data_IF_900946245458
#
_entry.id   IF_900946245458
#
_cell.length_a   1.000
_cell.length_b   1.000
_cell.length_c   1.000
_cell.angle_alpha   90.00
_cell.angle_beta   90.00
_cell.angle_gamma   90.00
#
_symmetry.space_group_name_H-M   'P 1'
#
loop_
_entity.id
_entity.type
_entity.pdbx_description
1 polymer ?
#
# COMPACT_ATOMS: atom_id res chain seq x y z
N UNK A 1 -30.01 -2.15 -0.18
CA UNK A 1 -28.15 -2.19 0.24
C UNK A 1 -28.72 -3.63 0.71
N UNK A 2 -26.81 -4.44 0.88
CA UNK A 2 -26.47 -5.30 0.99
C UNK A 2 -25.97 -5.33 2.52
N UNK A 3 -25.74 -6.09 4.15
CA UNK A 3 -24.80 -5.78 5.07
C UNK A 3 -24.10 -7.34 5.06
N UNK A 4 -22.72 -7.19 5.43
CA UNK A 4 -22.45 -8.27 5.48
C UNK A 4 -22.36 -8.62 7.20
N UNK A 5 -22.11 -9.28 7.82
CA UNK A 5 -21.76 -9.40 9.81
C UNK A 5 -20.27 -10.10 9.54
N UNK A 6 -20.00 -10.32 11.12
CA UNK A 6 -18.84 -10.55 11.04
C UNK A 6 -17.60 -10.72 10.47
N UNK A 7 -17.47 -9.42 10.01
CA UNK A 7 -16.25 -8.89 8.68
C UNK A 7 -14.70 -8.82 9.48
N UNK A 8 -13.76 -9.71 8.96
CA UNK A 8 -12.71 -9.42 10.11
C UNK A 8 -11.86 -8.48 8.87
N UNK A 9 -10.87 -7.54 9.54
CA UNK A 9 -10.41 -6.37 8.77
C UNK A 9 -9.25 -6.00 9.47
N UNK A 10 -8.20 -5.99 8.13
CA UNK A 10 -6.43 -5.38 9.04
C UNK A 10 -6.31 -4.39 8.25
N UNK A 11 -6.76 -3.30 9.07
CA UNK A 11 -6.61 -1.92 8.60
C UNK A 11 -5.36 -1.18 7.84
N UNK A 12 -5.04 -1.31 6.44
CA UNK A 12 -3.75 -0.51 6.11
C UNK A 12 -4.01 1.27 6.02
N UNK A 13 -3.70 1.81 6.99
CA UNK A 13 -4.01 3.59 7.00
C UNK A 13 -3.11 4.00 6.15
N UNK A 14 -3.59 5.13 5.56
CA UNK A 14 -3.12 6.07 4.90
C UNK A 14 -2.57 5.54 3.30
N UNK A 15 -2.63 4.61 3.18
CA UNK A 15 -2.15 4.09 1.28
C UNK A 15 -3.17 4.18 0.47
N UNK A 16 -1.92 5.11 -0.59
CA UNK A 16 -2.53 5.61 -1.60
C UNK A 16 -2.72 4.45 -2.75
N UNK A 17 -1.55 3.47 -2.87
CA UNK A 17 -1.56 2.25 -3.69
C UNK A 17 -1.97 1.29 -3.16
N UNK A 18 -2.97 0.44 -4.24
CA UNK A 18 -3.69 -0.54 -3.72
C UNK A 18 -3.04 -1.83 -3.19
N UNK A 19 -1.56 -1.44 -3.91
CA UNK A 19 -0.35 -2.93 -3.44
C UNK A 19 0.11 -2.98 -2.37
N UNK A 20 -0.18 -1.72 -1.32
CA UNK A 20 0.27 -2.22 -0.14
C UNK A 20 -0.81 -2.64 0.77
N UNK A 21 -2.35 -2.84 0.22
CA UNK A 21 -3.43 -3.08 1.30
C UNK A 21 -3.33 -4.66 1.01
N UNK A 22 -2.52 -5.05 1.75
CA UNK A 22 -2.13 -6.74 1.85
C UNK A 22 -3.49 -7.38 2.21
N UNK A 23 -3.19 -8.41 0.96
CA UNK A 23 -4.03 -9.62 0.95
C UNK A 23 -3.84 -10.67 2.72
N UNK A 24 -4.46 -11.43 2.77
CA UNK A 24 -5.28 -12.19 3.63
C UNK A 24 -3.85 -12.64 3.73
N UNK A 25 -3.54 -13.73 2.85
CA UNK A 25 -2.04 -14.52 2.73
C UNK A 25 -0.86 -13.90 3.05
N UNK A 26 -0.64 -12.78 3.03
CA UNK A 26 0.03 -11.91 3.56
C UNK A 26 -0.25 -10.99 4.79
N UNK A 27 -0.80 -11.28 5.55
CA UNK A 27 -0.91 -10.84 7.23
C UNK A 27 -0.19 -11.71 8.10
N UNK A 28 -0.11 -10.96 8.81
CA UNK A 28 1.41 -11.08 10.00
C UNK A 28 0.49 -11.32 11.57
N UNK A 29 1.15 -12.16 11.95
CA UNK A 29 0.31 -12.15 13.74
C UNK A 29 0.38 -11.14 14.42
N UNK A 30 1.56 -10.24 14.38
CA UNK A 30 1.74 -8.61 15.10
C UNK A 30 0.47 -7.44 14.47
N UNK A 31 -0.47 -8.20 12.91
CA UNK A 31 -1.42 -7.04 12.65
C UNK A 31 -2.77 -7.29 13.73
N UNK A 32 -3.29 -5.85 13.71
CA UNK A 32 -3.84 -5.98 14.65
C UNK A 32 -5.20 -5.86 13.68
N UNK A 33 -6.25 -6.96 13.52
CA UNK A 33 -7.19 -7.29 13.13
C UNK A 33 -8.48 -7.47 13.79
N UNK A 34 -9.24 -6.15 13.50
CA UNK A 34 -10.98 -5.95 14.12
C UNK A 34 -11.61 -6.52 13.53
N UNK A 35 -12.91 -6.78 14.05
CA UNK A 35 -14.06 -7.40 13.60
C UNK A 35 -15.28 -6.52 13.74
N UNK A 36 -15.63 -6.49 12.24
CA UNK A 36 -16.71 -5.32 11.83
C UNK A 36 -17.77 -6.28 12.12
N UNK A 37 -18.82 -6.08 13.04
CA UNK A 37 -20.06 -6.80 13.12
C UNK A 37 -21.01 -6.63 12.23
N UNK A 38 -21.56 -5.36 11.31
CA UNK A 38 -22.40 -5.27 10.49
C UNK A 38 -21.52 -3.92 9.53
N UNK A 39 -21.82 -4.45 8.03
CA UNK A 39 -20.80 -3.24 7.19
C UNK A 39 -22.06 -3.63 6.08
N UNK A 40 -22.53 -2.04 5.46
CA UNK A 40 -22.76 -2.15 4.20
C UNK A 40 -21.75 -2.62 3.23
N UNK A 41 -22.50 -3.51 2.16
CA UNK A 41 -21.92 -4.05 0.79
C UNK A 41 -22.30 -2.93 -0.31
N UNK A 42 -21.46 -2.40 -1.02
CA UNK A 42 -21.91 -1.97 -2.52
C UNK A 42 -21.13 -2.23 -3.28
N UNK A 43 -22.11 -2.37 -4.80
CA UNK A 43 -21.67 -3.31 -6.08
C UNK A 43 -21.11 -1.99 -6.83
N UNK A 44 -20.04 -1.66 -7.11
CA UNK A 44 -19.58 -0.20 -8.12
C UNK A 44 -19.06 -0.71 -9.45
N UNK A 45 -19.00 0.17 -10.37
CA UNK A 45 -18.08 -0.05 -11.37
C UNK A 45 -17.09 0.38 -11.29
N UNK A 46 -15.78 -0.80 -11.98
CA UNK A 46 -14.93 -0.97 -11.60
C UNK A 46 -13.64 0.65 -11.75
N UNK A 47 -14.40 1.41 -12.60
CA UNK A 47 -13.71 2.65 -12.58
C UNK A 47 -13.90 3.25 -11.18
N UNK A 48 -14.82 3.45 -10.35
CA UNK A 48 -14.84 3.90 -9.32
C UNK A 48 -14.21 2.95 -8.15
N UNK A 49 -14.33 1.96 -8.35
CA UNK A 49 -13.83 0.89 -7.45
C UNK A 49 -12.18 0.86 -7.45
N UNK A 50 -11.67 1.07 -8.76
CA UNK A 50 -10.00 1.72 -8.58
C UNK A 50 -9.60 2.38 -8.33
N UNK A 51 -10.96 3.91 -8.40
CA UNK A 51 -10.67 5.08 -7.59
C UNK A 51 -10.12 5.37 -5.95
N UNK A 52 -11.06 4.52 -5.78
CA UNK A 52 -11.01 3.95 -4.28
C UNK A 52 -9.64 3.39 -3.70
N UNK A 53 -9.43 2.45 -4.58
CA UNK A 53 -8.34 1.83 -4.30
C UNK A 53 -6.73 2.24 -3.80
N UNK A 54 -6.88 2.95 -5.27
CA UNK A 54 -5.58 3.51 -5.76
C UNK A 54 -5.55 5.14 -5.58
N UNK A 55 -6.38 5.28 -5.02
CA UNK A 55 -6.12 6.73 -4.38
C UNK A 55 -6.55 7.25 -3.33
N UNK A 56 -6.18 8.53 -2.40
CA UNK A 56 -6.80 9.20 -1.32
C UNK A 56 -7.60 10.12 -1.32
N UNK A 57 -8.46 10.04 -2.54
CA UNK A 57 -9.40 11.29 -2.47
C UNK A 57 -10.42 11.25 -2.63
N UNK A 58 -11.92 12.28 -2.25
CA UNK A 58 -12.42 12.05 -2.06
C UNK A 58 -13.99 11.35 -2.53
N UNK A 59 -14.18 10.93 -1.85
CA UNK A 59 -15.27 9.67 -1.98
C UNK A 59 -16.95 10.61 -2.53
N UNK A 60 -17.28 9.75 -3.66
CA UNK A 60 -18.68 10.79 -4.12
C UNK A 60 -20.03 10.78 -2.83
N UNK A 61 -20.13 11.70 -2.70
CA UNK A 61 -21.48 12.40 -1.66
C UNK A 61 -22.32 11.30 -1.48
N UNK A 62 -22.83 10.82 -2.47
CA UNK A 62 -23.72 9.84 -2.66
C UNK A 62 -23.76 8.65 -1.90
N UNK A 63 -22.36 7.72 -2.00
CA UNK A 63 -21.70 6.69 -1.45
C UNK A 63 -21.62 7.51 -0.21
N UNK A 64 -21.49 8.11 0.11
CA UNK A 64 -21.32 8.33 1.60
C UNK A 64 -23.13 8.86 2.47
N UNK A 65 -23.64 9.18 1.84
CA UNK A 65 -24.88 9.48 2.58
C UNK A 65 -25.33 8.09 2.54
N UNK A 66 -25.27 7.03 1.55
CA UNK A 66 -25.68 5.94 1.26
C UNK A 66 -25.17 5.11 3.01
N UNK A 67 -23.88 4.93 3.09
CA UNK A 67 -23.19 4.39 3.88
C UNK A 67 -23.09 5.10 5.73
N UNK A 68 -23.42 5.84 5.27
CA UNK A 68 -23.52 7.12 6.62
C UNK A 68 -24.14 6.62 7.95
N UNK A 69 -23.11 5.70 9.28
CA UNK A 69 -23.98 5.43 9.97
C UNK A 69 -24.49 4.32 9.92
N UNK A 70 -24.30 3.21 9.17
CA UNK A 70 -24.70 1.71 9.03
C UNK A 70 -23.99 0.92 9.19
N UNK A 71 -22.47 1.14 9.72
CA UNK A 71 -21.58 0.13 10.25
C UNK A 71 -21.37 0.49 11.70
N UNK A 72 -21.35 -1.16 12.08
CA UNK A 72 -20.77 -1.43 13.58
C UNK A 72 -19.72 -2.26 13.47
N UNK A 73 -18.72 -1.30 14.33
CA UNK A 73 -17.33 -2.29 15.04
C UNK A 73 -17.44 -2.85 16.44
N UNK A 74 -16.90 -3.82 16.55
CA UNK A 74 -17.03 -4.92 17.76
C UNK A 74 -15.45 -4.37 18.36
N UNK A 75 -15.25 -3.65 19.63
CA UNK A 75 -13.94 -3.22 20.59
C UNK A 75 -14.76 -3.77 22.02
N UNK A 76 -13.92 -4.70 22.64
CA UNK A 76 -14.15 -5.36 23.55
C UNK A 76 -15.35 -5.56 24.36
N UNK A 77 -16.32 -6.03 23.53
CA UNK A 77 -17.42 -6.41 23.33
C UNK A 77 -18.55 -5.95 23.27
N UNK A 78 -17.79 -4.41 23.14
CA UNK A 78 -18.91 -2.91 23.08
C UNK A 78 -19.29 -2.81 21.18
N UNK A 79 -20.46 -2.15 20.98
CA UNK A 79 -20.52 -2.28 19.40
C UNK A 79 -20.37 -0.62 19.59
N UNK A 80 -19.51 -0.50 19.00
CA UNK A 80 -19.56 1.06 18.44
C UNK A 80 -19.69 1.67 16.79
N UNK A 81 -20.64 2.69 16.78
CA UNK A 81 -21.24 2.63 15.06
C UNK A 81 -19.70 3.60 15.05
N UNK A 82 -19.72 3.49 13.39
CA UNK A 82 -18.59 3.66 12.29
C UNK A 82 -19.39 5.03 11.61
N UNK A 83 -18.98 6.20 11.30
CA UNK A 83 -19.68 7.15 10.56
C UNK A 83 -19.63 6.80 8.89
N UNK A 84 -18.76 6.30 8.71
CA UNK A 84 -18.27 6.13 6.74
C UNK A 84 -17.81 4.58 6.69
N UNK A 85 -17.76 3.66 6.84
CA UNK A 85 -17.60 2.20 6.35
C UNK A 85 -18.32 1.08 5.79
N UNK A 86 -17.95 0.64 5.08
CA UNK A 86 -18.22 0.04 4.03
C UNK A 86 -17.38 -0.94 3.48
N UNK A 87 -18.04 -2.08 2.53
CA UNK A 87 -17.43 -3.02 1.85
C UNK A 87 -17.53 -2.51 0.51
N UNK A 88 -16.65 -2.46 -0.35
CA UNK A 88 -16.99 -2.39 -1.67
C UNK A 88 -16.93 -3.17 -2.71
N UNK A 89 -17.28 -3.95 -4.22
CA UNK A 89 -16.49 -4.49 -5.24
C UNK A 89 -17.20 -4.41 -6.34
N UNK A 90 -16.09 -4.55 -7.55
CA UNK A 90 -16.75 -4.20 -8.38
C UNK A 90 -17.50 -5.53 -9.32
N UNK A 91 -17.32 -6.87 -8.85
CA UNK A 91 -18.09 -8.27 -8.88
C UNK A 91 -15.80 -9.26 -9.57
N UNK A 92 -15.15 -8.13 -9.28
CA UNK A 92 -13.71 -9.10 -9.23
C UNK A 92 -12.90 -8.66 -8.37
N UNK A 93 -12.84 -7.40 -7.84
CA UNK A 93 -12.24 -6.40 -6.49
C UNK A 93 -12.95 -6.34 -5.36
N UNK A 94 -12.64 -6.87 -3.92
CA UNK A 94 -13.20 -6.45 -2.79
C UNK A 94 -12.59 -5.88 -2.03
N UNK A 95 -12.63 -4.99 -1.12
CA UNK A 95 -11.77 -4.00 -0.43
C UNK A 95 -13.27 -3.08 1.04
N UNK A 96 -12.80 -3.64 2.15
CA UNK A 96 -13.17 -2.54 3.08
C UNK A 96 -12.80 -1.53 3.42
N UNK A 97 -13.01 -0.40 3.33
CA UNK A 97 -13.03 0.78 3.72
C UNK A 97 -13.34 1.44 4.87
N UNK A 98 -12.76 2.26 5.81
CA UNK A 98 -13.24 3.63 6.70
C UNK A 98 -12.52 5.07 6.34
N UNK A 99 -13.39 5.79 6.72
CA UNK A 99 -13.01 7.04 6.79
C UNK A 99 -12.51 7.83 7.61
N UNK A 100 -13.07 7.16 8.50
CA UNK A 100 -12.62 7.34 10.53
C UNK A 100 -13.20 8.76 10.58
N UNK A 101 -14.55 9.38 9.72
CA UNK A 101 -15.05 10.54 9.85
C UNK A 101 -14.92 11.28 8.65
N UNK A 102 -13.44 11.39 8.16
CA UNK A 102 -13.94 11.89 6.75
C UNK A 102 -14.39 11.44 5.60
N UNK A 103 -13.99 12.59 4.15
CA UNK A 103 -14.36 12.67 3.19
C UNK A 103 -13.75 11.32 2.34
N UNK A 104 -12.30 11.03 2.46
CA UNK A 104 -11.52 9.97 2.22
C UNK A 104 -11.62 8.62 2.95
N UNK A 105 -10.79 7.93 1.95
CA UNK A 105 -10.82 6.51 2.11
C UNK A 105 -9.24 5.75 2.82
N UNK A 106 -9.54 6.23 4.17
CA UNK A 106 -7.99 6.28 5.34
C UNK A 106 -7.86 5.24 5.28
N UNK A 107 -8.55 4.53 5.66
CA UNK A 107 -8.27 2.83 6.42
C UNK A 107 -9.00 1.97 4.79
N UNK A 108 -8.28 1.02 4.69
CA UNK A 108 -8.50 0.12 3.41
C UNK A 108 -7.68 -1.20 4.35
N UNK A 109 -8.58 -2.50 3.57
CA UNK A 109 -8.47 -3.75 4.27
C UNK A 109 -9.00 -4.62 3.05
N UNK A 110 -8.37 -5.73 3.10
CA UNK A 110 -8.83 -6.94 1.99
C UNK A 110 -9.40 -7.78 3.10
N UNK A 111 -10.14 -8.80 2.67
CA UNK A 111 -11.09 -9.34 3.30
C UNK A 111 -10.49 -11.14 3.38
N UNK A 112 -10.62 -12.14 4.52
CA UNK A 112 -10.41 -13.20 4.68
C UNK A 112 -10.86 -13.76 3.16
N UNK A 113 -10.45 -14.85 2.95
CA UNK A 113 -10.98 -15.84 1.51
C UNK A 113 -11.97 -15.94 1.61
N UNK A 114 -13.26 -16.85 3.03
CA UNK A 114 -14.53 -16.90 3.54
C UNK A 114 -15.41 -16.05 2.92
N UNK A 115 -14.86 -14.62 3.89
CA UNK A 115 -16.41 -13.48 3.38
C UNK A 115 -15.72 -12.71 2.32
N UNK A 116 -14.65 -13.35 1.37
CA UNK A 116 -14.54 -12.64 -0.07
C UNK A 116 -15.62 -13.43 -0.99
N UNK A 117 -16.04 -15.00 -0.67
CA UNK A 117 -16.78 -15.85 -1.67
C UNK A 117 -18.14 -15.56 -0.84
N UNK A 118 -18.29 -15.47 0.13
CA UNK A 118 -20.16 -14.74 1.07
C UNK A 118 -20.46 -13.34 -0.50
N UNK A 119 -19.24 -12.50 -0.35
CA UNK A 119 -19.26 -10.71 -1.30
C UNK A 119 -20.06 -11.67 -2.21
N UNK A 120 -19.07 -12.46 -3.33
CA UNK A 120 -19.16 -13.08 -4.55
C UNK A 120 -20.73 -13.43 -4.87
N UNK A 121 -21.23 -14.32 -3.93
CA UNK A 121 -22.78 -15.23 -3.71
C UNK A 121 -23.33 -13.63 -3.67
N UNK A 122 -23.60 -13.08 -2.41
CA UNK A 122 -24.44 -11.47 -2.34
C UNK A 122 -24.55 -11.08 -3.76
N UNK A 123 -23.56 -10.53 -4.23
CA UNK A 123 -23.66 -9.51 -5.40
C UNK A 123 -23.85 -10.19 -7.15
N UNK A 124 -24.35 -11.67 -6.59
CA UNK A 124 -24.03 -12.39 -8.34
C UNK A 124 -24.72 -11.87 -9.57
N UNK A 125 -26.45 -11.02 -8.81
CA UNK A 125 -27.21 -10.98 -9.25
C UNK A 125 -27.80 -9.15 -8.98
N UNK A 126 -26.76 -8.57 -8.62
CA UNK A 126 -27.26 -7.07 -8.07
C UNK A 126 -26.72 -6.04 -9.41
N UNK A 127 -27.12 -5.36 -9.45
CA UNK A 127 -26.57 -4.42 -10.78
C UNK A 127 -25.75 -3.42 -9.96
N UNK A 128 -24.55 -2.78 -10.67
CA UNK A 128 -23.28 -1.92 -10.02
C UNK A 128 -24.35 -0.58 -10.07
N UNK A 129 -24.08 0.30 -8.29
CA UNK A 129 -24.40 1.36 -8.62
C UNK A 129 -23.82 2.35 -8.85
N UNK A 130 -23.93 3.35 -9.22
CA UNK A 130 -23.25 4.90 -10.26
C UNK A 130 -23.64 5.35 -9.31
N UNK A 131 -22.15 6.43 -9.19
CA UNK A 131 -22.22 7.52 -8.26
C UNK A 131 -21.68 8.36 -8.99
N UNK A 132 -22.13 9.70 -8.82
CA UNK A 132 -21.49 11.14 -9.68
C UNK A 132 -19.88 11.34 -9.15
N UNK A 133 -18.68 11.54 -9.60
CA UNK A 133 -17.45 11.40 -9.39
C UNK A 133 -16.52 12.11 -10.58
N UNK A 134 -15.95 12.86 -10.35
CA UNK A 134 -14.89 13.43 -11.17
C UNK A 134 -13.75 12.82 -11.01
N UNK A 135 -13.28 11.10 -12.20
CA UNK A 135 -11.77 10.63 -12.55
C UNK A 135 -10.95 11.41 -12.31
N UNK A 136 -10.73 12.74 -13.07
CA UNK A 136 -9.68 13.52 -13.46
C UNK A 136 -8.13 12.97 -12.99
N UNK A 137 -7.92 11.95 -12.21
CA UNK A 137 -7.12 11.54 -11.45
C UNK A 137 -6.66 10.30 -11.58
N UNK A 138 -7.56 9.42 -12.16
CA UNK A 138 -7.16 7.90 -12.07
C UNK A 138 -5.68 7.70 -13.03
N UNK A 139 -5.76 7.79 -14.37
CA UNK A 139 -4.48 7.28 -14.93
C UNK A 139 -3.16 8.77 -15.81
N UNK A 140 -4.41 9.49 -15.75
CA UNK A 140 -2.85 10.12 -16.68
C UNK A 140 -1.97 11.23 -15.77
N UNK A 141 -2.11 11.30 -14.80
CA UNK A 141 -0.95 12.22 -14.16
C UNK A 141 -0.86 11.80 -12.57
N UNK A 142 -0.72 10.31 -12.45
CA UNK A 142 -0.21 10.23 -11.11
C UNK A 142 1.36 9.84 -11.14
N UNK A 143 1.59 10.90 -11.03
CA UNK A 143 3.40 11.39 -10.14
C UNK A 143 3.89 10.14 -9.68
N UNK A 144 4.52 9.23 -10.01
CA UNK A 144 5.13 8.25 -8.97
C UNK A 144 6.59 8.58 -8.59
N UNK A 145 6.97 8.98 -7.08
CA UNK A 145 8.10 9.38 -6.89
C UNK A 145 8.94 8.51 -5.97
N UNK A 146 10.20 8.94 -5.96
CA UNK A 146 10.98 7.27 -5.10
C UNK A 146 10.71 6.64 -3.74
N UNK A 147 9.65 7.50 -3.52
CA UNK A 147 8.81 6.96 -1.77
C UNK A 147 7.61 6.62 -2.31
N UNK A 148 7.07 6.38 -3.53
CA UNK A 148 5.89 5.70 -3.94
C UNK A 148 6.27 5.75 -5.29
N UNK A 149 6.53 4.07 -5.88
CA UNK A 149 6.55 3.86 -6.87
C UNK A 149 5.54 3.20 -7.32
N UNK A 150 5.95 3.07 -8.99
CA UNK A 150 4.85 2.48 -9.65
C UNK A 150 4.67 1.35 -9.71
N UNK A 151 3.40 0.75 -9.87
CA UNK A 151 2.74 -0.75 -9.80
C UNK A 151 3.69 -1.73 -10.56
N UNK A 152 4.35 -1.28 -11.62
CA UNK A 152 5.05 -2.24 -12.21
C UNK A 152 6.46 -2.45 -11.47
N UNK A 153 6.90 -1.93 -10.85
CA UNK A 153 8.25 -1.78 -9.78
C UNK A 153 8.22 -2.82 -8.58
N UNK A 154 6.87 -2.97 -8.13
CA UNK A 154 6.26 -3.55 -6.98
C UNK A 154 6.00 -4.80 -7.22
N UNK A 155 5.03 -5.11 -8.19
CA UNK A 155 4.85 -6.39 -8.92
C UNK A 155 4.92 -7.91 -8.50
N UNK A 156 4.61 -8.63 -8.04
CA UNK A 156 5.06 -9.84 -7.77
C UNK A 156 5.91 -10.37 -6.73
N UNK A 157 6.05 -8.98 -5.81
CA UNK A 157 7.24 -8.42 -4.48
C UNK A 157 6.36 -9.20 -3.55
N UNK A 158 6.52 -9.88 -2.12
CA UNK A 158 6.43 -10.64 -1.41
C UNK A 158 5.67 -8.85 0.17
N UNK A 159 5.01 -9.16 0.74
CA UNK A 159 4.62 -7.96 1.45
C UNK A 159 6.32 -7.03 2.25
N UNK A 160 7.33 -8.46 2.51
CA UNK A 160 8.33 -8.36 3.05
C UNK A 160 9.21 -7.63 1.98
N UNK A 161 9.40 -7.97 0.76
CA UNK A 161 9.98 -7.20 -0.36
C UNK A 161 9.77 -6.12 -0.34
N UNK A 162 8.97 -5.59 -0.29
CA UNK A 162 7.89 -4.42 -0.57
C UNK A 162 8.45 -3.50 0.34
N UNK A 163 8.14 -3.71 1.71
CA UNK A 163 8.56 -3.11 2.56
C UNK A 163 10.26 -2.68 3.04
N UNK A 164 10.93 -4.10 2.44
CA UNK A 164 12.38 -3.65 2.35
C UNK A 164 12.76 -2.84 1.35
N UNK A 165 12.29 -2.76 0.40
CA UNK A 165 12.57 -1.75 -1.07
C UNK A 165 12.48 0.10 -0.52
N UNK A 166 10.77 -0.23 -0.08
CA UNK A 166 10.53 1.19 0.29
C UNK A 166 11.52 1.84 1.55
N UNK A 167 12.29 0.67 2.28
CA UNK A 167 13.46 1.18 3.28
C UNK A 167 14.48 1.58 2.71
N UNK A 168 15.03 0.68 1.50
CA UNK A 168 16.48 1.09 0.73
C UNK A 168 15.63 2.39 -0.25
N UNK A 169 15.05 2.34 -0.37
CA UNK A 169 14.39 4.02 -1.42
C UNK A 169 14.09 5.57 -0.76
N UNK A 170 14.16 4.66 1.16
CA UNK A 170 14.12 5.89 2.17
C UNK A 170 15.15 6.31 2.09
N UNK A 171 16.33 5.10 2.29
CA UNK A 171 18.16 5.67 2.57
C UNK A 171 18.53 6.35 1.46
N UNK A 172 18.17 5.74 0.14
CA UNK A 172 18.53 6.38 -1.13
C UNK A 172 17.74 7.56 -1.60
N UNK A 173 16.99 8.19 -1.08
CA UNK A 173 15.95 9.09 -0.76
C UNK A 173 16.99 10.41 -0.23
N UNK A 174 17.53 10.08 1.33
CA UNK A 174 18.22 10.62 2.05
C UNK A 174 19.78 10.84 1.55
N UNK A 175 20.20 10.04 0.87
CA UNK A 175 21.69 9.97 0.30
C UNK A 175 21.59 11.22 -1.05
N UNK A 176 20.42 10.97 -1.75
CA UNK A 176 20.26 12.20 -2.78
C UNK A 176 20.42 13.32 -2.35
N UNK A 177 19.58 13.81 -1.18
CA UNK A 177 19.62 14.53 -0.74
C UNK A 177 20.75 15.31 0.06
N UNK A 178 21.36 14.48 0.65
CA UNK A 178 22.95 15.13 0.85
C UNK A 178 24.01 15.50 -0.19
N UNK A 179 23.70 15.70 -1.41
CA UNK A 179 24.35 15.78 -2.52
C UNK A 179 26.05 15.55 -2.51
N UNK A 180 26.60 14.52 -2.01
CA UNK A 180 27.74 13.95 -1.84
C UNK A 180 28.01 13.26 -2.60
N UNK A 181 28.80 13.72 -3.65
CA UNK A 181 29.30 12.65 -4.97
C UNK A 181 30.40 11.61 -4.59
N UNK A 182 31.59 12.01 -3.34
CA UNK A 182 32.10 10.64 -3.35
C UNK A 182 31.45 9.83 -2.18
N UNK A 183 30.17 9.96 -1.57
CA UNK A 183 29.42 8.78 -0.88
C UNK A 183 28.30 7.76 -1.83
N UNK A 184 27.47 8.83 -2.51
CA UNK A 184 26.78 7.94 -3.70
C UNK A 184 28.10 7.25 -4.68
N UNK A 185 29.04 7.63 -4.82
CA UNK A 185 30.13 7.11 -6.03
C UNK A 185 30.97 5.71 -5.26
N UNK A 186 31.17 5.61 -3.85
CA UNK A 186 30.82 4.35 -2.87
C UNK A 186 29.85 3.29 -3.05
N UNK A 187 28.45 3.70 -2.67
CA UNK A 187 27.82 3.00 -3.00
C UNK A 187 27.21 2.44 -4.00
N UNK A 188 27.42 3.31 -5.05
CA UNK A 188 27.10 2.37 -6.97
C UNK A 188 28.40 1.56 -7.35
N UNK A 189 29.74 2.09 -6.37
CA UNK A 189 30.27 0.73 -6.69
C UNK A 189 30.74 -0.51 -5.88
N UNK A 190 29.86 -0.31 -4.45
CA UNK A 190 29.38 -1.66 -4.02
C UNK A 190 28.50 -2.25 -4.65
N UNK A 191 27.67 -1.51 -5.37
CA UNK A 191 26.32 -1.80 -6.42
C UNK A 191 27.10 -2.55 -7.67
N UNK A 192 27.70 -1.84 -8.23
CA UNK A 192 28.46 -2.19 -9.58
C UNK A 192 30.06 -1.72 -9.89
N UNK A 193 31.12 -2.96 -8.84
CA UNK A 193 31.91 -2.95 -8.60
C UNK A 193 32.77 -2.56 -10.04
N UNK A 194 32.43 -3.28 -11.40
CA UNK A 194 32.70 -3.05 -12.81
C UNK A 194 33.23 -1.80 -13.08
N UNK A 195 32.17 -0.83 -12.63
CA UNK A 195 31.95 0.66 -12.96
C UNK A 195 33.09 1.55 -12.16
N UNK A 196 33.68 0.90 -11.67
CA UNK A 196 35.07 2.02 -10.90
C UNK A 196 35.63 2.79 -11.11
N UNK A 197 36.01 2.82 -12.46
CA UNK A 197 36.92 3.60 -12.92
C UNK A 197 36.06 4.72 -13.93
N UNK A 198 34.63 4.03 -14.39
CA UNK A 198 33.99 5.30 -14.65
C UNK A 198 33.53 6.48 -13.87
N UNK A 199 33.20 5.68 -12.53
CA UNK A 199 32.66 6.34 -11.47
C UNK A 199 33.03 7.48 -11.22
N UNK A 200 34.70 7.54 -11.41
CA UNK A 200 35.95 8.52 -10.50
C UNK A 200 35.05 9.90 -11.57
N UNK A 201 34.93 9.33 -13.28
CA UNK A 201 34.80 10.57 -13.88
C UNK A 201 33.62 11.17 -14.47
N UNK A 202 31.87 10.53 -13.54
CA UNK A 202 30.97 10.85 -13.55
C UNK A 202 31.05 11.96 -12.65
N UNK A 203 29.28 12.44 -13.02
CA UNK A 203 28.76 14.01 -11.95
C UNK A 203 27.65 13.02 -10.86
N UNK A 204 27.49 13.98 -10.12
CA UNK A 204 26.59 13.30 -9.27
C UNK A 204 25.30 12.99 -9.42
N UNK A 205 24.85 13.48 -10.59
CA UNK A 205 23.23 13.05 -11.15
C UNK A 205 23.77 12.10 -11.82
N UNK A 206 24.68 12.10 -12.75
CA UNK A 206 24.61 10.74 -13.71
C UNK A 206 25.02 9.53 -12.58
N UNK A 207 25.77 9.34 -11.52
CA UNK A 207 25.71 8.47 -10.60
C UNK A 207 24.38 7.64 -9.87
N UNK A 208 23.66 8.93 -10.08
CA UNK A 208 22.54 8.77 -8.97
C UNK A 208 21.25 8.14 -9.95
N UNK A 209 21.70 8.93 -11.32
CA UNK A 209 20.20 8.14 -12.25
C UNK A 209 20.72 6.68 -12.60
N UNK A 210 21.66 6.37 -12.61
CA UNK A 210 22.38 5.23 -12.97
C UNK A 210 22.10 4.41 -11.73
N UNK A 211 22.12 4.18 -10.57
CA UNK A 211 22.34 4.13 -9.50
C UNK A 211 20.64 3.32 -9.22
N UNK A 212 19.40 4.69 -9.27
CA UNK A 212 18.42 4.82 -8.75
C UNK A 212 17.52 3.71 -10.57
N UNK A 213 18.37 3.94 -11.37
CA UNK A 213 17.49 2.91 -12.74
C UNK A 213 17.73 1.14 -12.61
N UNK A 214 18.98 1.43 -12.29
CA UNK A 214 19.45 -0.26 -11.55
C UNK A 214 18.75 -0.93 -10.17
N UNK A 215 18.60 -0.38 -9.56
CA UNK A 215 17.88 -0.80 -8.21
C UNK A 215 16.64 -0.46 -8.37
N UNK A 216 15.57 -0.06 -9.21
CA UNK A 216 14.46 0.58 -9.28
C UNK A 216 13.91 -0.99 -9.95
N UNK A 217 14.49 -1.67 -10.80
CA UNK A 217 14.43 -3.11 -11.77
C UNK A 217 14.34 -4.28 -11.03
N UNK A 218 13.66 -4.65 -10.43
CA UNK A 218 12.97 -6.21 -10.14
C UNK A 218 13.42 -6.22 -8.36
N UNK A 219 13.43 -7.75 -7.96
CA UNK A 219 14.21 -7.77 -6.76
C UNK A 219 15.07 -8.97 -6.56
N UNK A 220 15.76 -8.95 -5.80
CA UNK A 220 16.81 -10.13 -5.38
C UNK A 220 17.86 -9.57 -4.24
N UNK A 221 18.77 -10.97 -4.33
CA UNK A 221 19.09 -10.96 -2.67
C UNK A 221 20.80 -9.73 -2.57
N UNK A 222 21.17 -9.41 -3.77
CA UNK A 222 21.74 -8.28 -3.92
C UNK A 222 21.44 -7.31 -3.73
N UNK A 223 19.96 -6.85 -4.27
CA UNK A 223 18.75 -5.42 -3.29
C UNK A 223 18.71 -5.64 -1.55
N UNK A 224 18.74 -7.00 -1.40
CA UNK A 224 18.77 -6.97 0.21
C UNK A 224 20.44 -6.43 0.81
N UNK A 225 21.26 -7.23 0.24
CA UNK A 225 22.77 -7.04 0.70
C UNK A 225 23.03 -5.74 0.67
N UNK A 226 22.36 -5.29 0.16
CA UNK A 226 22.62 -3.57 -0.33
C UNK A 226 22.32 -2.60 0.43
N UNK A 227 20.79 -3.22 0.60
CA UNK A 227 20.15 -2.46 1.74
C UNK A 227 20.66 -2.41 2.96
N UNK A 228 20.85 -3.75 2.76
CA UNK A 228 21.35 -3.83 4.75
C UNK A 228 22.77 -3.39 5.10
N UNK A 229 23.46 -3.06 3.84
CA UNK A 229 24.98 -2.28 4.22
C UNK A 229 24.76 -1.05 4.17
N UNK A 230 23.30 -0.09 3.24
CA UNK A 230 22.94 1.01 3.30
C UNK A 230 22.65 1.70 4.60
N UNK A 231 22.07 1.18 4.97
CA UNK A 231 21.69 0.93 6.04
C UNK A 231 22.40 1.41 7.52
N UNK A 232 23.57 0.87 7.37
CA UNK A 232 24.46 0.28 8.81
C UNK A 232 24.47 1.90 9.23
N UNK A 233 24.62 2.01 10.80
CA UNK A 233 24.87 3.08 11.50
C UNK A 233 23.90 3.74 11.77
N UNK A 234 22.46 3.50 10.69
CA UNK A 234 21.25 5.02 10.74
C UNK A 234 20.63 4.24 11.60
N UNK A 235 20.53 4.33 12.91
CA UNK A 235 19.47 3.71 14.21
C UNK A 235 18.32 3.79 13.56
N UNK A 236 17.70 4.76 13.23
CA UNK A 236 15.97 4.49 12.31
C UNK A 236 15.56 3.42 11.67
N UNK A 237 16.62 3.43 10.50
CA UNK A 237 16.58 2.58 9.37
C UNK A 237 16.26 1.35 10.05
N UNK A 238 17.74 0.74 10.75
CA UNK A 238 18.04 0.15 11.57
C UNK A 238 16.94 -0.88 12.12
N UNK A 239 16.08 0.20 13.08
CA UNK A 239 15.01 -0.20 13.87
C UNK A 239 13.98 -0.42 12.56
N UNK A 240 13.85 -0.31 11.51
CA UNK A 240 12.53 -0.50 10.36
C UNK A 240 13.30 -2.10 10.02
N UNK A 241 14.54 -2.05 9.71
CA UNK A 241 14.87 -3.24 9.43
C UNK A 241 14.75 -4.73 10.39
N UNK A 242 15.00 -3.97 11.65
CA UNK A 242 14.91 -5.29 12.77
C UNK A 242 13.04 -5.69 12.33
N UNK A 243 12.25 -4.51 12.56
CA UNK A 243 10.68 -4.72 12.39
C UNK A 243 10.16 -5.44 11.38
N UNK A 244 11.16 -5.49 10.27
CA UNK A 244 10.45 -6.28 9.16
C UNK A 244 11.18 -7.55 9.09
N UNK A 245 12.47 -8.27 10.21
CA UNK A 245 13.21 -9.10 9.99
C UNK A 245 12.71 -10.19 11.25
N UNK A 246 12.08 -8.99 12.46
CA UNK A 246 11.81 -9.92 13.79
C UNK A 246 10.03 -10.66 13.53
N UNK A 247 9.40 -10.42 12.32
CA UNK A 247 8.21 -11.28 12.32
C UNK A 247 8.79 -12.74 11.25
N UNK A 248 9.40 -12.97 11.75
CA UNK A 248 9.95 -14.65 11.26
C UNK A 248 10.57 -14.84 12.90
N UNK A 249 10.43 -14.89 14.08
CA UNK A 249 10.53 -15.56 15.00
C UNK A 249 9.22 -15.55 16.35
N UNK A 250 8.02 -16.84 15.15
CA UNK A 250 7.76 -18.06 15.93
C UNK A 250 6.81 -18.69 15.21
#
# INVERSE_FOLDING_TARGET
>A
MLFLHDVWVNWFEGEENGYNVCHFHEWRKEDTVELLDQVPLLRVPSVLFHYIENDLSELPKGLLEDVHQKSYIRKNHERTKLEYCFVVTDGIGILAVDTIGYTIPVRKSRLIPRQEQLVYEMVKDVEPETYEFEPKKLESSKEYHILSLAPEHVRGLTRKERQIKQLMFMALDQLKGLKNRAEIGYWYTEWNPHMYEQIKRMSFEEIWDMLYNETIEGWSDKHLAFCENLIKGQPFFEKLWEMENESKVN
#
